data_IF_065088145704
#
_entry.id   IF_065088145704
#
_cell.length_a   1.000
_cell.length_b   1.000
_cell.length_c   1.000
_cell.angle_alpha   90.00
_cell.angle_beta   90.00
_cell.angle_gamma   90.00
#
_symmetry.space_group_name_H-M   'P 1'
#
loop_
_entity.id
_entity.type
_entity.pdbx_description
1 polymer ?
#
# COMPACT_ATOMS: atom_id res chain seq x y z
N UNK A 1 20.24 -1.14 11.61
CA UNK A 1 19.91 0.30 10.88
C UNK A 1 18.31 0.50 11.36
N UNK A 2 18.20 1.25 11.86
CA UNK A 2 16.83 1.40 12.46
C UNK A 2 15.85 2.36 11.63
N UNK A 3 14.77 1.54 10.77
CA UNK A 3 13.54 2.48 10.13
C UNK A 3 12.99 2.90 10.52
N UNK A 4 13.02 4.05 10.44
CA UNK A 4 11.99 5.30 10.87
C UNK A 4 10.80 5.21 10.52
N UNK A 5 9.93 4.11 11.08
CA UNK A 5 8.41 3.79 10.53
C UNK A 5 7.65 4.69 11.69
N UNK A 6 7.86 5.78 11.68
CA UNK A 6 6.65 6.93 12.82
C UNK A 6 6.10 7.05 11.95
N UNK A 7 6.44 7.61 10.92
CA UNK A 7 5.52 8.93 9.82
C UNK A 7 4.01 7.89 8.91
N UNK A 8 3.16 8.25 9.39
CA UNK A 8 1.62 7.73 8.57
C UNK A 8 2.04 8.27 7.76
N UNK A 9 1.94 7.21 6.69
CA UNK A 9 1.91 7.57 5.03
C UNK A 9 0.60 7.63 4.58
N UNK A 10 0.48 8.68 3.62
CA UNK A 10 -0.92 9.76 3.41
C UNK A 10 -1.00 8.95 2.35
N UNK A 11 -2.23 8.42 1.66
CA UNK A 11 -2.52 7.68 0.46
C UNK A 11 -3.79 8.32 0.33
N UNK A 12 -3.57 9.54 -1.10
CA UNK A 12 -4.78 10.36 -1.85
C UNK A 12 -5.24 9.56 -2.68
N UNK A 13 -6.63 9.46 -2.98
CA UNK A 13 -7.26 8.95 -3.73
C UNK A 13 -8.05 10.12 -4.64
N UNK A 14 -7.94 9.84 -6.10
CA UNK A 14 -8.78 10.78 -7.21
C UNK A 14 -9.07 9.73 -7.95
N UNK A 15 -10.93 10.16 -8.08
CA UNK A 15 -11.26 9.44 -9.03
C UNK A 15 -11.23 10.34 -10.40
N UNK A 16 -11.11 8.85 -11.55
CA UNK A 16 -11.09 9.66 -12.57
C UNK A 16 -11.84 8.96 -13.92
N UNK A 17 -12.84 8.69 -14.40
CA UNK A 17 -13.39 8.64 -15.02
C UNK A 17 -13.92 6.66 -14.94
N UNK A 18 -14.75 6.82 -13.54
CA UNK A 18 -14.95 5.59 -13.01
C UNK A 18 -14.32 4.90 -12.77
N UNK A 19 -12.70 4.98 -12.22
CA UNK A 19 -11.74 4.75 -11.75
C UNK A 19 -10.27 5.18 -10.24
N UNK A 20 -10.45 4.87 -9.54
CA UNK A 20 -9.91 5.43 -8.31
C UNK A 20 -8.36 5.38 -8.57
N UNK A 21 -7.41 5.99 -8.02
CA UNK A 21 -6.24 6.60 -8.41
C UNK A 21 -5.33 6.72 -7.10
N UNK A 22 -5.00 5.92 -6.56
CA UNK A 22 -4.35 6.18 -5.49
C UNK A 22 -2.38 6.88 -5.52
N UNK A 23 -2.27 7.45 -4.71
CA UNK A 23 -1.37 8.37 -4.45
C UNK A 23 -0.31 8.38 -3.52
N UNK A 24 0.59 8.09 -3.18
CA UNK A 24 1.13 8.93 -1.77
C UNK A 24 2.20 9.63 -2.39
N UNK A 25 2.03 10.99 -1.53
CA UNK A 25 3.09 11.90 -1.81
C UNK A 25 4.75 11.26 -1.17
N UNK A 26 5.44 12.02 -2.28
CA UNK A 26 7.09 11.46 -1.59
C UNK A 26 7.27 9.67 -2.44
N UNK A 27 6.11 9.28 -2.95
CA UNK A 27 6.40 7.88 -2.90
C UNK A 27 6.13 7.73 -4.85
N UNK A 28 6.92 6.78 -5.05
CA UNK A 28 7.20 6.58 -7.06
C UNK A 28 5.65 5.96 -7.20
N UNK A 29 5.55 5.08 -6.73
CA UNK A 29 4.84 4.10 -7.20
C UNK A 29 2.99 4.44 -7.05
N UNK A 30 2.17 3.99 -8.06
CA UNK A 30 0.85 4.14 -8.29
C UNK A 30 -0.32 3.65 -7.96
N UNK A 31 -1.24 3.23 -7.71
CA UNK A 31 -2.06 2.12 -8.13
C UNK A 31 -3.44 2.40 -8.37
N UNK A 32 -4.22 1.61 -9.68
CA UNK A 32 -5.55 1.85 -9.56
C UNK A 32 -6.48 1.03 -9.44
N UNK A 33 -8.23 1.61 -9.53
CA UNK A 33 -9.03 0.14 -8.47
C UNK A 33 -10.24 1.11 -9.41
N UNK A 34 -10.90 0.13 -10.33
CA UNK A 34 -12.29 0.70 -10.25
C UNK A 34 -13.35 -0.01 -9.65
N UNK A 35 -13.23 -1.02 -8.15
CA UNK A 35 -13.98 -0.98 -7.54
C UNK A 35 -14.42 -0.18 -6.39
N UNK A 36 -13.35 0.56 -5.70
CA UNK A 36 -13.28 1.85 -5.25
C UNK A 36 -12.11 2.47 -4.71
N UNK A 37 -12.20 3.50 -4.00
CA UNK A 37 -10.82 3.97 -3.45
C UNK A 37 -10.67 2.91 -2.42
N UNK A 38 -11.16 2.84 -1.49
CA UNK A 38 -10.34 1.34 -0.38
C UNK A 38 -9.38 0.30 -1.52
N UNK A 39 -9.76 -0.11 -2.42
CA UNK A 39 -9.13 -1.27 -3.21
C UNK A 39 -8.20 -0.55 -3.68
N UNK A 40 -8.03 0.64 -4.14
CA UNK A 40 -6.91 1.38 -4.97
C UNK A 40 -5.76 1.84 -3.65
N UNK A 41 -6.36 1.86 -2.23
CA UNK A 41 -5.32 2.12 -1.59
C UNK A 41 -4.73 1.10 -1.02
N UNK A 42 -5.37 -0.03 -0.86
CA UNK A 42 -4.94 -1.56 -0.42
C UNK A 42 -3.71 -2.20 -1.84
N UNK A 43 -4.08 -1.66 -2.89
CA UNK A 43 -3.28 -1.86 -3.53
C UNK A 43 -2.11 -0.99 -4.13
N UNK A 44 -2.26 0.22 -3.80
CA UNK A 44 -0.94 1.12 -3.40
C UNK A 44 0.14 0.56 -1.90
N UNK A 45 -0.57 0.20 -1.35
CA UNK A 45 0.06 -0.44 -0.04
C UNK A 45 0.41 -1.39 0.07
N UNK A 46 0.12 -2.84 -0.98
CA UNK A 46 0.58 -3.68 -1.33
C UNK A 46 2.00 -3.39 -2.43
N UNK A 47 1.99 -2.32 -3.12
CA UNK A 47 2.90 -2.27 -4.16
C UNK A 47 4.30 -1.53 -3.20
N UNK A 48 4.02 -0.74 -2.21
CA UNK A 48 4.70 -0.24 -0.95
C UNK A 48 5.15 -1.41 -0.28
N UNK A 49 4.85 -2.43 0.17
CA UNK A 49 5.11 -3.64 0.66
C UNK A 49 4.51 -3.38 2.61
N UNK A 50 3.59 -2.32 2.36
CA UNK A 50 2.26 -2.16 3.40
C UNK A 50 1.56 -3.16 3.79
N UNK A 51 1.16 -3.51 5.12
CA UNK A 51 -0.10 -4.25 5.47
C UNK A 51 -1.29 -3.35 4.99
N UNK A 52 -1.28 -4.04 3.81
CA UNK A 52 -3.22 -4.04 3.18
C UNK A 52 -4.26 -3.63 4.65
N UNK A 53 -4.31 -4.29 5.56
CA UNK A 53 -5.11 -4.13 6.42
C UNK A 53 -5.09 -2.93 7.40
N UNK A 54 -4.13 -2.51 7.32
CA UNK A 54 -3.93 -1.46 8.47
C UNK A 54 -4.12 0.06 7.71
N UNK A 55 -4.73 0.01 6.70
CA UNK A 55 -5.29 1.69 6.09
C UNK A 55 -6.55 1.64 6.72
N UNK A 56 -6.79 2.90 7.18
CA UNK A 56 -7.68 3.87 7.55
C UNK A 56 -7.92 5.10 7.02
N UNK A 57 -9.25 5.22 7.06
CA UNK A 57 -10.32 6.19 5.92
C UNK A 57 -10.32 8.00 6.64
N UNK A 58 -9.47 8.25 6.16
CA UNK A 58 -9.35 10.30 6.97
C UNK A 58 -10.76 11.36 6.23
N UNK A 59 -11.44 10.91 7.06
CA UNK A 59 -12.89 11.96 6.83
C UNK A 59 -11.80 13.67 7.00
N UNK A 60 -11.79 14.14 5.55
CA UNK A 60 -11.22 15.36 5.53
C UNK A 60 -12.70 16.20 5.26
N UNK A 61 -12.92 17.47 5.75
CA UNK A 61 -14.38 17.93 5.03
C UNK A 61 -13.40 18.87 4.36
N UNK A 62 -13.85 19.02 3.10
CA UNK A 62 -13.34 19.78 1.94
C UNK A 62 -12.49 18.96 0.37
N UNK A 63 -12.64 17.89 1.13
CA UNK A 63 -12.45 16.98 -0.32
C UNK A 63 -13.75 16.73 -0.98
N UNK A 64 -13.09 17.56 -2.17
CA UNK A 64 -14.02 17.21 -3.66
C UNK A 64 -14.75 16.14 -3.75
N UNK A 65 -16.04 15.92 -4.42
CA UNK A 65 -16.53 14.49 -4.82
C UNK A 65 -15.55 13.80 -5.41
N UNK A 66 -15.76 12.66 -5.10
CA UNK A 66 -14.63 11.75 -5.67
C UNK A 66 -13.19 11.47 -5.25
N UNK A 67 -12.97 12.57 -4.24
CA UNK A 67 -11.44 12.32 -3.58
C UNK A 67 -11.85 11.54 -2.07
N UNK A 68 -11.05 10.54 -2.04
CA UNK A 68 -11.20 10.15 -0.47
C UNK A 68 -9.38 10.18 0.08
N UNK A 69 -9.38 10.14 1.24
CA UNK A 69 -7.78 10.26 1.93
C UNK A 69 -7.62 9.29 2.74
N UNK A 70 -6.70 8.21 2.53
CA UNK A 70 -6.59 7.58 3.71
C UNK A 70 -5.31 7.41 4.34
N UNK A 71 -4.87 6.95 5.49
CA UNK A 71 -3.83 7.35 6.56
C UNK A 71 -3.16 5.42 6.32
N UNK A 72 -2.31 5.02 6.68
CA UNK A 72 -1.29 4.19 7.12
C UNK A 72 -0.16 3.97 7.97
N UNK A 73 0.15 3.25 8.92
CA UNK A 73 0.88 3.50 10.46
C UNK A 73 2.01 3.25 9.55
N UNK A 74 2.49 2.93 8.36
CA UNK A 74 4.01 2.53 8.21
C UNK A 74 4.25 1.09 8.27
N UNK A 75 3.69 0.22 8.75
CA UNK A 75 3.81 -1.15 9.41
C UNK A 75 4.21 -2.00 7.48
N UNK A 76 5.00 -2.59 7.95
CA UNK A 76 5.11 -3.67 6.83
C UNK A 76 5.06 -4.85 6.71
N UNK A 77 4.41 -5.01 5.36
CA UNK A 77 3.81 -6.74 5.36
C UNK A 77 4.62 -7.68 5.60
N UNK A 78 4.43 -8.70 6.02
CA UNK A 78 4.93 -10.42 6.08
C UNK A 78 4.50 -11.47 5.61
N UNK A 79 4.72 -12.51 4.98
CA UNK A 79 3.49 -13.30 4.59
C UNK A 79 3.06 -14.02 6.03
N UNK A 80 1.57 -13.71 5.94
CA UNK A 80 0.79 -14.16 7.01
C UNK A 80 0.62 -15.73 6.73
N UNK A 81 0.76 -15.71 5.49
CA UNK A 81 0.08 -17.30 5.45
C UNK A 81 0.95 -18.01 5.45
N UNK A 82 0.23 -19.86 6.01
CA UNK A 82 1.08 -20.87 6.30
C UNK A 82 1.66 -21.24 4.20
N UNK A 83 1.22 -20.71 3.49
CA UNK A 83 1.31 -20.90 2.08
C UNK A 83 2.81 -20.22 1.47
N UNK A 84 3.67 -21.13 0.40
CA UNK A 84 4.33 -21.21 0.14
C UNK A 84 4.91 -19.53 -0.48
N UNK A 85 3.72 -18.72 -1.35
CA UNK A 85 4.01 -17.42 -1.92
C UNK A 85 3.33 -16.93 -0.85
N UNK A 86 3.65 -15.53 -0.30
CA UNK A 86 2.83 -14.40 0.53
C UNK A 86 1.68 -14.23 -0.15
N UNK A 87 0.94 -13.49 0.36
CA UNK A 87 -0.49 -13.55 -0.43
C UNK A 87 -0.83 -11.77 -0.66
N UNK A 88 0.39 -11.06 0.06
CA UNK A 88 0.73 -9.44 -0.52
C UNK A 88 1.61 -9.24 -1.26
N UNK A 89 2.30 -10.05 -1.86
CA UNK A 89 3.52 -9.65 -2.75
C UNK A 89 3.63 -10.94 -3.85
N UNK A 90 2.84 -11.76 -3.82
CA UNK A 90 2.87 -13.08 -4.62
C UNK A 90 4.44 -13.83 -4.64
N UNK A 91 5.52 -13.08 -3.64
CA UNK A 91 6.34 -13.63 -3.84
C UNK A 91 7.18 -14.99 -2.55
N UNK A 92 7.75 -15.69 -2.57
CA UNK A 92 8.06 -16.61 -1.47
C UNK A 92 8.90 -16.09 -0.56
N UNK A 93 8.14 -16.06 0.55
CA UNK A 93 9.00 -15.78 1.80
C UNK A 93 8.05 -16.20 3.30
N UNK A 94 9.25 -16.01 4.59
CA UNK A 94 8.54 -16.19 6.06
C UNK A 94 7.82 -14.88 5.92
N UNK A 95 7.50 -15.37 7.59
CA UNK A 95 6.40 -14.59 8.48
C UNK A 95 7.89 -13.64 9.02
N UNK A 96 9.05 -13.93 8.96
CA UNK A 96 10.74 -13.33 9.77
C UNK A 96 10.83 -12.07 8.75
N UNK A 97 10.44 -12.52 6.78
CA UNK A 97 11.11 -11.64 5.64
C UNK A 97 9.90 -10.63 5.47
N UNK A 98 10.34 -9.01 5.84
CA UNK A 98 9.29 -8.13 5.11
C UNK A 98 8.87 -8.98 3.49
N UNK A 99 7.82 -8.04 3.09
CA UNK A 99 7.53 -7.98 1.14
C UNK A 99 8.47 -7.45 0.81
N UNK A 100 8.44 -5.87 1.33
CA UNK A 100 9.63 -4.91 0.74
C UNK A 100 10.69 -5.81 0.69
N UNK A 101 11.73 -6.51 2.04
CA UNK A 101 13.13 -7.24 1.41
C UNK A 101 12.78 -8.19 0.98
N UNK A 102 12.18 -8.98 0.81
CA UNK A 102 11.69 -10.28 -0.35
C UNK A 102 11.50 -9.58 -2.09
N UNK A 103 11.13 -8.72 -1.96
CA UNK A 103 11.25 -7.70 -3.20
C UNK A 103 12.66 -7.28 -3.81
N UNK A 104 13.13 -6.88 -2.57
CA UNK A 104 14.33 -6.75 -3.06
C UNK A 104 15.30 -7.81 -3.65
N UNK A 105 15.01 -8.50 -2.60
CA UNK A 105 15.83 -10.14 -3.44
C UNK A 105 15.27 -10.66 -4.57
N UNK A 106 14.42 -10.53 -5.19
CA UNK A 106 13.65 -11.01 -5.95
C UNK A 106 14.20 -9.95 -7.27
N UNK A 107 13.71 -8.97 -7.22
CA UNK A 107 13.77 -7.59 -8.10
C UNK A 107 15.15 -6.83 -8.07
N UNK A 108 16.30 -7.49 -8.27
CA UNK A 108 17.30 -6.76 -8.51
C UNK A 108 17.01 -6.03 -9.94
N UNK A 109 17.19 -4.68 -9.69
CA UNK A 109 16.99 -2.89 -10.62
C UNK A 109 16.06 -3.25 -11.21
N UNK A 110 14.58 -2.16 -11.89
CA UNK A 110 15.22 -1.07 -12.89
C UNK A 110 15.27 0.40 -12.72
#
# INVERSE_FOLDING_TARGET
MQTDNTSPITINIRQNTGTYIAKAPGLKPTASCSTGPLQAAEALAKKLGLAPGLIQEQSIGGLGYGCSRFSHSGELATNTSDKAHCPNCGICHTRTETCNEAKARVGGAV
#
